data_IF_587969738434
#
_entry.id   IF_587969738434
#
_cell.length_a   1.000
_cell.length_b   1.000
_cell.length_c   1.000
_cell.angle_alpha   90.00
_cell.angle_beta   90.00
_cell.angle_gamma   90.00
#
_symmetry.space_group_name_H-M   'P 1'
#
loop_
_entity.id
_entity.type
_entity.pdbx_description
1 polymer ?
#
# COMPACT_ATOMS: atom_id res chain seq x y z
N UNK A 1 -27.95 5.25 -6.10
CA UNK A 1 -27.91 5.91 -7.37
C UNK A 1 -27.81 5.18 -8.01
N UNK A 2 -29.21 4.66 -9.13
CA UNK A 2 -29.06 4.05 -10.18
C UNK A 2 -28.87 5.14 -11.19
N UNK A 3 -27.69 5.27 -11.51
CA UNK A 3 -27.60 5.88 -13.26
C UNK A 3 -27.33 5.20 -14.06
N UNK A 4 -28.25 4.98 -15.14
CA UNK A 4 -28.05 3.94 -16.21
C UNK A 4 -27.30 3.57 -16.74
N UNK A 5 -26.57 2.55 -16.63
CA UNK A 5 -24.83 2.27 -17.14
C UNK A 5 -25.43 2.49 -19.01
N UNK A 6 -24.52 3.02 -19.58
CA UNK A 6 -24.66 2.54 -21.21
C UNK A 6 -24.34 1.54 -21.53
N UNK A 7 -25.44 0.86 -22.79
CA UNK A 7 -24.74 -0.75 -22.76
C UNK A 7 -23.80 -0.70 -23.57
N UNK A 8 -23.11 -1.93 -22.61
CA UNK A 8 -21.58 -2.35 -22.25
C UNK A 8 -20.64 -2.66 -23.50
N UNK A 9 -21.50 -2.68 -24.39
CA UNK A 9 -21.27 -3.61 -25.21
C UNK A 9 -21.70 -3.33 -26.76
N UNK A 10 -22.13 -2.31 -27.12
CA UNK A 10 -22.96 -1.65 -28.22
C UNK A 10 -21.60 -2.09 -29.61
N UNK A 11 -20.44 -1.70 -29.25
CA UNK A 11 -19.62 -2.12 -29.85
C UNK A 11 -19.26 -3.15 -30.68
N UNK A 12 -19.29 -4.29 -29.19
CA UNK A 12 -19.33 -5.54 -30.06
C UNK A 12 -20.65 -6.17 -30.68
N UNK A 13 -21.51 -5.41 -30.57
CA UNK A 13 -22.82 -5.67 -31.32
C UNK A 13 -22.80 -4.86 -33.00
N UNK A 14 -21.42 -4.49 -33.72
CA UNK A 14 -21.64 -3.98 -34.83
C UNK A 14 -20.35 -4.51 -35.88
N UNK A 15 -20.74 -5.71 -36.11
CA UNK A 15 -19.95 -6.30 -37.33
C UNK A 15 -21.10 -6.57 -38.78
N UNK A 16 -21.83 -6.20 -39.32
CA UNK A 16 -22.53 -6.35 -40.91
C UNK A 16 -22.26 -5.38 -41.68
N UNK A 17 -21.53 -5.05 -42.26
CA UNK A 17 -22.18 -4.82 -43.84
C UNK A 17 -20.52 -4.13 -44.59
N UNK A 18 -20.50 -5.01 -46.21
CA UNK A 18 -19.38 -4.59 -46.64
C UNK A 18 -18.23 -4.32 -46.78
N UNK A 19 -17.11 -4.84 -47.24
CA UNK A 19 -17.08 -5.66 -49.06
C UNK A 19 -16.26 -6.33 -49.19
N UNK A 20 -16.84 -7.45 -49.87
CA UNK A 20 -15.95 -8.62 -50.51
C UNK A 20 -14.99 -8.18 -51.61
N UNK A 21 -13.24 -8.95 -51.75
CA UNK A 21 -12.52 -8.91 -52.66
C UNK A 21 -11.75 -10.46 -52.19
N UNK A 22 -12.81 -11.69 -53.39
CA UNK A 22 -12.60 -12.60 -53.78
C UNK A 22 -10.85 -12.89 -54.01
N UNK A 23 -10.24 -13.76 -54.00
CA UNK A 23 -9.21 -14.59 -54.19
C UNK A 23 -9.12 -16.05 -53.96
N UNK A 24 -9.23 -16.76 -54.77
CA UNK A 24 -9.13 -17.93 -54.77
C UNK A 24 -7.83 -18.65 -54.94
N UNK A 25 -6.94 -19.80 -54.27
CA UNK A 25 -6.39 -20.71 -55.10
C UNK A 25 -5.56 -21.74 -54.50
N UNK A 26 -6.46 -22.54 -54.91
CA UNK A 26 -5.66 -24.34 -55.03
C UNK A 26 -4.96 -24.71 -53.33
N UNK A 27 -5.60 -25.78 -52.96
CA UNK A 27 -4.86 -27.07 -52.43
C UNK A 27 -3.72 -27.28 -53.13
N UNK A 28 -2.78 -28.54 -52.45
CA UNK A 28 -2.24 -29.00 -52.61
C UNK A 28 -1.52 -29.78 -51.45
N UNK A 29 -1.75 -31.52 -51.56
CA UNK A 29 -1.15 -31.80 -50.09
C UNK A 29 -0.10 -32.54 -50.18
N UNK A 30 1.01 -31.98 -48.90
CA UNK A 30 1.71 -33.80 -49.17
C UNK A 30 2.54 -33.82 -47.36
N UNK A 31 2.19 -34.99 -46.97
CA UNK A 31 2.60 -35.34 -45.60
C UNK A 31 4.09 -36.29 -46.45
N UNK A 32 5.27 -36.48 -45.74
CA UNK A 32 5.75 -37.66 -45.26
C UNK A 32 6.44 -38.30 -43.67
N UNK A 33 5.95 -39.36 -43.52
CA UNK A 33 6.14 -39.66 -42.12
C UNK A 33 7.51 -40.25 -41.86
N UNK A 34 7.74 -40.63 -40.46
CA UNK A 34 8.99 -41.46 -40.05
C UNK A 34 10.41 -41.66 -40.67
N UNK A 35 11.33 -41.82 -40.12
CA UNK A 35 11.51 -42.66 -39.28
C UNK A 35 13.06 -42.61 -37.96
N UNK A 36 13.09 -43.47 -37.08
CA UNK A 36 14.06 -44.07 -36.09
C UNK A 36 15.12 -43.45 -35.21
N UNK A 37 15.03 -44.13 -33.91
CA UNK A 37 16.29 -44.61 -33.61
C UNK A 37 17.21 -43.43 -32.76
N UNK A 38 17.16 -43.46 -31.20
CA UNK A 38 18.20 -42.78 -30.26
C UNK A 38 18.92 -44.30 -30.26
N UNK A 39 20.45 -43.99 -29.39
CA UNK A 39 20.75 -44.45 -28.66
C UNK A 39 21.14 -43.53 -26.96
N UNK A 40 21.06 -44.28 -26.18
CA UNK A 40 21.59 -44.19 -24.46
C UNK A 40 22.92 -43.43 -24.59
N UNK A 41 22.91 -42.60 -23.76
CA UNK A 41 24.23 -42.29 -22.92
C UNK A 41 24.09 -41.76 -21.01
N UNK A 42 24.81 -41.91 -20.38
CA UNK A 42 24.31 -42.12 -18.87
C UNK A 42 24.53 -41.40 -18.30
N UNK A 43 23.83 -41.55 -17.23
CA UNK A 43 23.35 -40.70 -16.01
C UNK A 43 24.73 -40.44 -15.30
N UNK A 44 25.74 -39.81 -14.96
CA UNK A 44 27.01 -39.42 -14.08
C UNK A 44 26.32 -38.18 -12.79
N UNK A 45 26.19 -39.31 -11.76
CA UNK A 45 25.77 -38.64 -10.32
C UNK A 45 27.39 -38.03 -10.07
N UNK A 46 27.36 -36.59 -9.28
CA UNK A 46 28.32 -35.98 -8.80
C UNK A 46 28.29 -36.71 -7.28
N UNK A 47 29.14 -36.65 -6.15
CA UNK A 47 29.39 -37.50 -4.99
C UNK A 47 28.47 -36.26 -3.87
N UNK A 48 28.60 -37.15 -2.94
CA UNK A 48 28.57 -36.85 -1.38
C UNK A 48 29.37 -36.23 -1.15
N UNK A 49 28.97 -34.63 -0.48
CA UNK A 49 30.62 -34.03 0.29
C UNK A 49 29.91 -33.78 1.88
N UNK A 50 30.01 -34.85 2.61
CA UNK A 50 29.78 -34.44 3.86
C UNK A 50 31.20 -33.28 4.76
N UNK A 51 30.57 -32.33 5.41
CA UNK A 51 31.50 -31.69 6.42
C UNK A 51 32.41 -30.34 5.49
N UNK A 52 31.82 -28.89 6.05
CA UNK A 52 32.32 -28.40 6.92
C UNK A 52 31.33 -27.01 7.60
N UNK A 53 31.13 -26.92 8.78
CA UNK A 53 30.30 -25.78 9.69
C UNK A 53 31.17 -25.40 9.69
N UNK A 54 31.07 -24.25 9.09
CA UNK A 54 31.92 -22.33 9.10
C UNK A 54 31.03 -21.35 10.05
N UNK A 55 31.28 -21.47 10.81
CA UNK A 55 30.67 -20.19 11.97
C UNK A 55 30.03 -18.72 11.10
N UNK A 56 28.94 -18.13 10.98
CA UNK A 56 28.73 -16.82 10.05
C UNK A 56 29.33 -16.32 11.55
N UNK A 57 30.13 -15.36 11.70
CA UNK A 57 30.13 -14.17 12.19
C UNK A 57 29.10 -13.00 12.15
N UNK A 58 28.87 -12.30 13.04
CA UNK A 58 27.22 -11.54 12.93
C UNK A 58 27.62 -10.27 12.38
N UNK A 59 26.29 -9.60 11.69
CA UNK A 59 26.20 -8.74 10.98
C UNK A 59 26.49 -7.24 11.46
N UNK A 60 27.28 -6.41 10.98
CA UNK A 60 27.76 -5.32 11.81
C UNK A 60 26.81 -4.63 11.40
N UNK A 61 26.47 -3.62 12.51
CA UNK A 61 25.16 -2.12 12.40
C UNK A 61 25.35 -1.23 11.05
N UNK A 62 24.19 -1.13 10.68
CA UNK A 62 24.13 -0.46 9.74
C UNK A 62 24.19 0.97 10.05
N UNK A 63 25.01 1.55 8.89
CA UNK A 63 25.66 2.71 8.35
C UNK A 63 24.41 3.53 7.94
N UNK A 64 23.61 4.20 8.61
CA UNK A 64 23.35 5.77 8.39
C UNK A 64 22.91 6.12 10.01
N UNK A 65 23.36 7.26 10.05
CA UNK A 65 23.89 8.09 11.16
C UNK A 65 22.87 9.36 10.55
N UNK A 66 21.62 9.69 11.60
CA UNK A 66 21.28 11.02 11.46
C UNK A 66 22.30 11.90 12.25
N UNK A 67 22.68 12.96 11.52
CA UNK A 67 23.17 13.91 12.32
C UNK A 67 22.66 14.92 13.27
N UNK A 68 22.22 14.73 14.54
CA UNK A 68 22.33 15.73 15.50
C UNK A 68 23.19 16.80 15.71
N UNK A 69 22.57 18.15 14.82
CA UNK A 69 23.33 19.20 15.44
C UNK A 69 23.08 19.67 16.97
N UNK A 70 23.90 19.64 17.63
CA UNK A 70 24.15 20.49 18.86
C UNK A 70 25.65 19.56 19.23
N UNK A 71 26.50 20.33 18.73
CA UNK A 71 28.19 20.55 19.91
C UNK A 71 28.94 21.94 19.58
N UNK A 72 27.81 22.63 20.30
CA UNK A 72 29.51 23.58 20.97
C UNK A 72 30.97 23.60 20.75
N UNK A 73 31.14 24.85 20.22
CA UNK A 73 32.53 25.42 20.30
C UNK A 73 33.00 25.89 21.23
N UNK A 74 33.54 25.27 22.26
CA UNK A 74 34.51 25.99 23.64
C UNK A 74 35.87 26.13 23.29
N UNK A 75 36.53 27.26 23.08
CA UNK A 75 37.82 27.32 23.48
C UNK A 75 38.98 27.77 22.29
N UNK A 76 38.95 28.70 21.85
CA UNK A 76 40.57 29.36 21.14
C UNK A 76 40.16 30.69 21.86
N UNK A 77 40.97 30.85 22.93
CA UNK A 77 41.39 32.09 23.69
C UNK A 77 42.69 32.81 22.77
N UNK A 78 42.76 34.83 22.73
CA UNK A 78 43.55 35.51 22.52
C UNK A 78 43.08 36.49 22.42
N UNK A 79 43.65 37.56 23.83
CA UNK A 79 43.36 38.69 24.27
C UNK A 79 42.83 39.91 23.29
N UNK A 80 41.79 40.69 23.36
CA UNK A 80 41.95 42.26 23.39
C UNK A 80 41.23 42.75 23.92
N UNK A 81 41.23 44.05 25.18
CA UNK A 81 40.82 44.86 25.70
C UNK A 81 39.72 45.99 24.98
N UNK A 82 38.59 46.12 25.67
CA UNK A 82 37.12 47.34 25.18
C UNK A 82 38.17 48.94 25.21
N UNK A 83 38.22 49.42 24.01
CA UNK A 83 38.41 50.51 23.70
C UNK A 83 38.06 51.18 22.32
N UNK A 84 36.91 52.24 22.54
CA UNK A 84 36.92 53.03 21.36
C UNK A 84 36.18 52.33 19.69
N UNK A 85 35.00 52.61 19.59
CA UNK A 85 34.50 53.03 18.67
C UNK A 85 32.88 53.63 18.46
N UNK A 86 33.27 54.97 18.51
CA UNK A 86 32.04 56.18 18.44
C UNK A 86 32.65 56.87 16.68
N UNK A 87 31.47 56.36 16.09
CA UNK A 87 31.71 57.38 15.23
C UNK A 87 32.63 57.14 13.79
N UNK A 88 31.68 57.68 12.83
CA UNK A 88 32.14 57.26 11.12
C UNK A 88 32.18 56.06 10.44
N UNK A 89 31.54 55.12 9.45
CA UNK A 89 30.77 55.73 8.23
C UNK A 89 30.21 55.66 7.66
N UNK A 90 28.89 56.71 7.36
CA UNK A 90 27.84 56.12 6.27
C UNK A 90 28.52 55.62 4.77
N UNK A 91 27.56 55.30 4.45
CA UNK A 91 27.46 54.49 3.14
C UNK A 91 27.80 53.21 2.47
N UNK A 92 26.97 52.43 2.49
CA UNK A 92 26.86 51.50 1.58
C UNK A 92 26.43 50.56 1.95
N UNK A 93 25.08 50.26 1.78
CA UNK A 93 24.62 49.07 1.75
C UNK A 93 22.50 49.95 1.21
N UNK A 94 22.64 50.05 -0.02
CA UNK A 94 21.25 50.34 -0.86
C UNK A 94 21.15 48.59 -1.70
N UNK A 95 19.89 48.17 -1.70
CA UNK A 95 19.91 46.96 -2.24
C UNK A 95 19.97 45.62 -1.82
N UNK A 96 19.23 45.60 -0.44
CA UNK A 96 18.88 44.42 0.02
C UNK A 96 17.00 44.34 -0.19
N UNK A 97 16.23 43.68 -0.88
CA UNK A 97 14.84 43.90 -0.39
C UNK A 97 14.66 43.17 0.92
N UNK A 98 13.84 43.63 1.65
CA UNK A 98 13.20 43.29 2.78
C UNK A 98 12.40 42.10 2.82
N UNK A 99 12.85 40.89 3.13
CA UNK A 99 11.69 39.70 3.54
C UNK A 99 10.66 40.27 4.53
N UNK A 100 9.59 40.68 3.97
CA UNK A 100 8.52 41.46 5.12
C UNK A 100 7.68 40.01 4.99
N UNK A 101 7.15 39.43 5.72
CA UNK A 101 5.75 38.71 5.79
C UNK A 101 4.63 39.19 5.00
N UNK A 102 4.36 38.21 4.13
CA UNK A 102 3.38 38.53 3.35
C UNK A 102 3.24 37.26 2.49
N UNK A 103 3.01 35.78 2.73
CA UNK A 103 2.93 35.13 2.70
C UNK A 103 1.31 34.77 2.26
N UNK A 104 1.26 35.42 0.74
CA UNK A 104 -0.47 35.31 0.52
C UNK A 104 -0.20 33.97 0.26
N UNK A 105 -1.02 32.86 1.07
CA UNK A 105 -1.33 31.80 1.12
C UNK A 105 -3.06 32.03 -0.14
N UNK A 106 -2.74 31.93 -1.40
CA UNK A 106 -3.59 31.82 -2.13
C UNK A 106 -4.17 30.66 -2.15
N UNK A 107 -5.60 30.67 -1.50
CA UNK A 107 -6.54 29.18 -1.25
C UNK A 107 -6.55 28.81 -2.46
N UNK A 108 -6.17 27.71 -3.03
CA UNK A 108 -6.06 27.21 -4.31
C UNK A 108 -7.83 26.40 -4.22
N UNK A 109 -8.94 27.27 -4.66
CA UNK A 109 -10.16 27.15 -4.99
C UNK A 109 -10.71 26.27 -6.42
N UNK A 110 -9.87 25.26 -5.84
CA UNK A 110 -10.05 24.37 -7.27
C UNK A 110 -12.24 23.64 -6.99
N UNK A 111 -12.70 24.35 -7.36
CA UNK A 111 -14.33 23.78 -7.78
C UNK A 111 -14.24 22.21 -8.49
N UNK A 112 -14.64 21.32 -7.38
CA UNK A 112 -14.97 20.16 -8.09
C UNK A 112 -16.04 20.21 -9.22
N UNK A 113 -15.57 21.00 -10.43
CA UNK A 113 -16.59 20.48 -11.41
C UNK A 113 -16.25 19.60 -12.83
N UNK A 114 -16.41 19.02 -13.52
CA UNK A 114 -16.33 18.09 -14.61
C UNK A 114 -15.65 18.58 -15.70
N UNK A 115 -14.46 18.50 -16.10
CA UNK A 115 -13.35 18.77 -16.54
C UNK A 115 -13.90 19.86 -17.80
N UNK A 116 -13.86 21.22 -17.66
CA UNK A 116 -14.35 21.65 -18.69
C UNK A 116 -13.42 22.16 -20.15
N UNK A 117 -12.31 21.38 -20.06
CA UNK A 117 -10.93 21.70 -21.44
C UNK A 117 -10.74 20.52 -21.99
N UNK A 118 -10.73 20.63 -23.18
CA UNK A 118 -10.22 19.47 -24.29
C UNK A 118 -8.36 18.97 -23.92
N UNK A 119 -8.16 19.91 -23.35
CA UNK A 119 -6.35 19.49 -22.91
C UNK A 119 -6.11 18.38 -22.11
N UNK A 120 -5.47 17.34 -22.19
CA UNK A 120 -5.01 16.28 -21.24
C UNK A 120 -4.31 17.09 -19.94
N UNK A 121 -4.32 15.84 -18.89
CA UNK A 121 -4.24 16.51 -17.71
C UNK A 121 -5.14 17.42 -16.38
N UNK A 122 -4.85 17.54 -15.14
CA UNK A 122 -5.38 17.98 -14.10
C UNK A 122 -5.61 19.62 -14.30
N UNK A 123 -5.93 20.16 -13.89
CA UNK A 123 -6.24 21.16 -12.94
C UNK A 123 -4.92 22.05 -12.09
N UNK A 124 -4.42 21.16 -11.48
CA UNK A 124 -3.08 20.96 -10.33
C UNK A 124 -1.72 21.04 -11.67
N UNK A 125 -2.01 20.11 -12.40
CA UNK A 125 -0.85 20.13 -13.24
C UNK A 125 -0.76 21.03 -14.38
N UNK A 126 -1.98 21.82 -14.84
CA UNK A 126 -1.91 23.36 -15.52
C UNK A 126 -1.64 24.31 -14.92
N UNK A 127 -2.29 24.54 -13.30
CA UNK A 127 -1.66 25.75 -12.74
C UNK A 127 -0.33 25.60 -12.50
N UNK A 128 0.29 24.34 -12.28
CA UNK A 128 2.21 24.28 -11.75
C UNK A 128 2.72 24.41 -13.39
N UNK A 129 1.94 24.00 -14.17
CA UNK A 129 2.78 24.38 -15.44
C UNK A 129 2.86 26.32 -15.81
N UNK A 130 1.71 26.47 -15.83
CA UNK A 130 2.33 28.21 -15.79
C UNK A 130 2.94 28.78 -14.50
N UNK A 131 2.46 27.69 -13.44
CA UNK A 131 3.47 28.97 -12.14
C UNK A 131 4.92 28.86 -12.14
N UNK A 132 5.12 27.46 -13.33
CA UNK A 132 7.31 27.43 -13.77
C UNK A 132 7.39 27.30 -14.85
N UNK A 133 6.60 27.77 -15.78
CA UNK A 133 6.73 28.43 -17.31
C UNK A 133 7.45 26.85 -17.54
N UNK A 134 6.22 25.82 -17.68
CA UNK A 134 6.70 24.32 -18.43
C UNK A 134 5.47 24.45 -19.44
N UNK A 135 4.68 25.18 -19.90
CA UNK A 135 3.17 25.15 -20.30
C UNK A 135 3.52 24.40 -22.14
N UNK A 136 4.53 25.11 -22.68
CA UNK A 136 5.04 24.61 -24.09
C UNK A 136 5.67 23.03 -23.93
N UNK A 137 6.49 23.16 -23.12
CA UNK A 137 7.27 21.71 -22.63
C UNK A 137 5.84 20.71 -23.00
N UNK A 138 4.92 21.04 -21.55
CA UNK A 138 3.68 19.95 -21.44
C UNK A 138 2.86 19.52 -22.54
N UNK A 139 2.83 21.34 -23.69
CA UNK A 139 1.59 20.80 -24.62
C UNK A 139 2.85 20.11 -25.83
N UNK A 140 4.10 19.93 -25.89
CA UNK A 140 5.01 19.59 -26.48
C UNK A 140 4.42 17.59 -26.28
N UNK A 141 4.53 17.61 -25.30
CA UNK A 141 4.25 16.19 -24.64
C UNK A 141 2.52 15.76 -24.76
N UNK A 142 1.97 16.49 -24.46
CA UNK A 142 0.06 15.97 -25.00
C UNK A 142 0.15 15.90 -26.58
N UNK A 143 0.77 16.67 -27.62
CA UNK A 143 0.41 16.58 -28.60
C UNK A 143 1.22 15.55 -29.70
N UNK A 144 2.15 15.66 -28.98
CA UNK A 144 3.14 14.61 -29.51
C UNK A 144 3.02 12.78 -28.70
N UNK A 145 2.73 12.36 -27.50
CA UNK A 145 2.96 11.50 -27.10
C UNK A 145 1.81 10.82 -26.40
N UNK A 146 0.72 11.74 -26.62
CA UNK A 146 -1.17 11.50 -25.23
C UNK A 146 -1.53 11.16 -26.59
N UNK A 147 -2.30 10.08 -26.64
CA UNK A 147 -3.15 9.95 -27.58
C UNK A 147 -4.71 8.84 -26.43
N UNK A 148 -6.10 9.05 -27.15
CA UNK A 148 -7.11 8.87 -26.19
C UNK A 148 -7.42 7.16 -26.89
N UNK A 149 -6.49 6.58 -27.40
CA UNK A 149 -7.18 5.38 -28.17
C UNK A 149 -5.47 4.79 -28.36
N UNK A 150 -5.50 3.85 -28.09
CA UNK A 150 -4.15 2.43 -28.04
C UNK A 150 -4.38 2.33 -30.01
N UNK A 151 -3.03 3.29 -30.02
CA UNK A 151 -2.35 2.87 -31.28
C UNK A 151 -2.03 1.25 -31.44
N UNK A 152 -1.62 0.77 -32.82
CA UNK A 152 -1.06 -0.40 -33.45
C UNK A 152 0.32 -1.37 -32.00
N UNK A 153 1.01 -0.15 -32.30
CA UNK A 153 2.13 -0.95 -30.90
C UNK A 153 1.86 -0.92 -29.79
N UNK A 154 1.12 0.02 -29.30
CA UNK A 154 0.66 -0.28 -27.90
C UNK A 154 -0.18 -1.58 -27.73
N UNK A 155 -1.29 -1.75 -28.51
CA UNK A 155 -1.70 -3.10 -28.48
C UNK A 155 -0.99 -4.21 -28.56
N UNK A 156 -0.29 -4.40 -29.65
CA UNK A 156 1.13 -5.33 -29.21
C UNK A 156 1.91 -5.39 -28.36
N UNK A 157 2.28 -4.34 -27.62
CA UNK A 157 3.39 -4.16 -26.77
C UNK A 157 2.40 -4.35 -25.12
N UNK A 158 0.85 -4.23 -24.90
CA UNK A 158 0.13 -4.67 -23.82
C UNK A 158 -0.12 -5.96 -24.17
N UNK A 159 0.01 -6.94 -24.86
CA UNK A 159 -0.64 -8.53 -25.67
C UNK A 159 1.04 -9.01 -25.11
N UNK A 160 2.23 -8.48 -25.04
CA UNK A 160 2.82 -9.19 -24.57
C UNK A 160 3.47 -9.23 -22.56
N UNK A 161 2.70 -8.33 -22.13
CA UNK A 161 2.73 -8.10 -20.71
C UNK A 161 2.35 -9.08 -20.00
N UNK A 162 3.55 -9.39 -18.97
CA UNK A 162 3.09 -10.69 -17.76
C UNK A 162 2.79 -9.98 -15.93
N UNK A 163 2.73 -8.82 -16.19
CA UNK A 163 2.52 -7.80 -15.30
C UNK A 163 1.77 -6.73 -15.47
N UNK A 164 1.45 -6.14 -14.71
CA UNK A 164 0.96 -4.81 -14.64
C UNK A 164 1.07 -4.22 -13.23
N UNK A 165 0.70 -3.01 -13.12
CA UNK A 165 0.32 -2.11 -11.73
C UNK A 165 -1.19 -1.45 -12.17
N UNK A 166 -1.93 -1.56 -11.53
CA UNK A 166 -3.28 -1.08 -11.39
C UNK A 166 -3.26 0.49 -10.58
N UNK A 167 -3.71 1.32 -10.49
CA UNK A 167 -3.37 2.07 -9.23
C UNK A 167 -5.47 2.58 -9.56
N UNK A 168 -5.84 2.47 -8.03
CA UNK A 168 -7.07 3.26 -8.12
C UNK A 168 -7.38 3.81 -7.16
N UNK A 169 -8.56 4.90 -6.35
CA UNK A 169 -8.28 5.38 -5.46
C UNK A 169 -9.91 5.53 -5.22
N UNK A 170 -10.73 5.77 -3.97
CA UNK A 170 -11.54 5.44 -3.33
C UNK A 170 -12.44 7.34 -3.37
N UNK A 171 -13.70 7.27 -3.17
CA UNK A 171 -14.33 8.23 -2.86
C UNK A 171 -13.90 9.77 -2.31
N UNK A 172 -12.85 9.21 -1.54
CA UNK A 172 -12.17 9.95 -0.31
C UNK A 172 -10.31 10.37 -1.29
N UNK A 173 -9.61 9.85 -1.93
CA UNK A 173 -8.72 10.09 -2.64
C UNK A 173 -7.63 9.01 -1.71
N UNK A 174 -8.11 8.32 -1.18
CA UNK A 174 -7.02 7.46 -0.79
C UNK A 174 -7.34 6.03 -2.11
N UNK A 175 -5.28 6.03 -2.06
CA UNK A 175 -5.17 5.27 -3.41
C UNK A 175 -4.99 3.88 -3.16
N UNK A 176 -5.10 3.18 -3.88
CA UNK A 176 -4.59 1.59 -3.89
C UNK A 176 -3.36 1.18 -4.94
N UNK A 177 -2.15 0.70 -5.10
CA UNK A 177 -1.77 0.64 -6.34
C UNK A 177 -1.04 -1.32 -6.13
N UNK A 178 -1.69 -2.16 -6.87
CA UNK A 178 -1.62 -3.36 -6.98
C UNK A 178 -0.78 -3.85 -8.00
N UNK A 179 0.00 -4.48 -8.01
CA UNK A 179 0.61 -5.40 -8.99
C UNK A 179 -0.52 -6.79 -9.45
N UNK A 180 -0.34 -6.40 -10.87
CA UNK A 180 -1.74 -8.17 -11.64
C UNK A 180 -0.39 -8.83 -11.79
N UNK A 181 -0.23 -9.95 -12.15
CA UNK A 181 0.49 -10.60 -12.95
C UNK A 181 -0.83 -11.78 -13.49
N UNK A 182 -0.07 -12.51 -14.87
CA UNK A 182 -0.51 -13.53 -15.40
C UNK A 182 0.44 -13.71 -16.67
N UNK A 183 0.08 -14.41 -17.55
CA UNK A 183 1.25 -15.36 -18.69
C UNK A 183 1.07 -14.04 -19.78
N UNK A 184 1.97 -14.02 -20.85
CA UNK A 184 1.39 -13.05 -21.83
C UNK A 184 0.08 -13.24 -22.65
N UNK A 185 -0.38 -11.97 -22.57
CA UNK A 185 -1.79 -11.81 -23.21
C UNK A 185 -2.18 -12.21 -22.22
N UNK A 186 -2.58 -12.00 -20.99
CA UNK A 186 -3.68 -11.45 -19.63
C UNK A 186 -4.42 -10.66 -19.60
N UNK A 187 -3.62 -9.49 -20.29
CA UNK A 187 -4.19 -8.26 -20.73
C UNK A 187 -4.88 -8.08 -22.00
N UNK A 188 -6.16 -8.21 -22.41
CA UNK A 188 -6.87 -8.69 -23.25
C UNK A 188 -7.27 -7.24 -24.15
N UNK A 189 -6.61 -6.64 -25.21
CA UNK A 189 -7.44 -5.69 -25.88
C UNK A 189 -8.76 -6.12 -27.15
N UNK A 190 -9.34 -5.47 -26.45
CA UNK A 190 -10.96 -6.01 -27.27
C UNK A 190 -10.96 -5.15 -28.12
N UNK A 191 -10.34 -3.76 -28.59
CA UNK A 191 -10.06 -2.81 -29.83
C UNK A 191 -9.46 -1.57 -29.24
N UNK A 192 -9.12 -0.64 -30.06
CA UNK A 192 -8.50 0.71 -29.46
C UNK A 192 -8.98 1.13 -28.56
N UNK A 193 -9.73 1.50 -27.81
CA UNK A 193 -10.81 2.08 -26.82
C UNK A 193 -10.69 1.06 -25.45
N UNK A 194 -10.72 -0.21 -25.66
CA UNK A 194 -11.19 -1.07 -24.86
C UNK A 194 -10.01 -2.08 -24.45
N UNK A 195 -9.56 -2.19 -23.13
CA UNK A 195 -8.83 -3.25 -22.40
C UNK A 195 -9.83 -4.75 -21.57
N UNK A 196 -9.33 -5.51 -21.12
CA UNK A 196 -10.18 -6.27 -19.78
C UNK A 196 -9.06 -7.17 -19.65
N UNK A 197 -8.98 -7.53 -18.80
CA UNK A 197 -8.22 -8.68 -17.58
C UNK A 197 -8.88 -9.58 -16.65
N UNK A 198 -8.39 -10.23 -16.33
CA UNK A 198 -8.98 -11.24 -15.41
C UNK A 198 -9.05 -10.88 -14.03
N UNK A 199 -9.87 -10.95 -12.74
CA UNK A 199 -10.08 -10.22 -11.82
C UNK A 199 -10.09 -12.20 -11.07
N UNK A 200 -8.72 -12.81 -10.33
CA UNK A 200 -8.56 -13.91 -9.79
C UNK A 200 -8.86 -13.95 -8.37
N UNK A 201 -9.25 -14.93 -7.37
CA UNK A 201 -9.68 -14.87 -5.69
C UNK A 201 -8.30 -14.05 -4.99
N UNK A 202 -8.41 -13.14 -4.64
CA UNK A 202 -7.33 -12.86 -3.65
C UNK A 202 -7.39 -13.02 -2.23
N UNK A 203 -6.99 -12.04 -1.38
CA UNK A 203 -6.88 -12.18 0.13
C UNK A 203 -8.53 -11.80 0.41
N UNK A 204 -9.80 -10.92 -0.13
CA UNK A 204 -10.90 -10.98 -0.04
C UNK A 204 -11.14 -9.84 0.91
N UNK A 205 -9.49 -8.55 0.43
CA UNK A 205 -9.67 -6.54 0.39
C UNK A 205 -10.53 -6.32 -0.06
N UNK A 206 -10.81 -6.79 -1.47
CA UNK A 206 -11.21 -5.99 -2.20
C UNK A 206 -10.99 -4.66 -2.43
N UNK A 207 -9.69 -4.10 -2.45
CA UNK A 207 -9.34 -2.66 -2.29
C UNK A 207 -9.60 -2.23 -3.49
N UNK A 208 -8.67 -2.65 -4.84
CA UNK A 208 -9.39 -1.98 -6.05
C UNK A 208 -10.55 -2.27 -6.76
N UNK A 209 -11.45 -3.30 -6.14
CA UNK A 209 -12.87 -3.23 -6.77
C UNK A 209 -13.58 -2.53 -5.96
N UNK A 210 -13.31 -1.92 -4.49
CA UNK A 210 -14.60 -1.07 -4.18
C UNK A 210 -14.14 0.06 -4.70
N UNK A 211 -13.13 0.28 -4.94
CA UNK A 211 -12.53 1.32 -5.42
C UNK A 211 -13.54 2.19 -6.53
N UNK A 212 -13.24 0.72 -7.28
CA UNK A 212 -14.01 1.45 -8.93
C UNK A 212 -15.32 1.09 -8.70
N UNK A 213 -16.39 0.56 -7.68
CA UNK A 213 -17.47 1.01 -7.55
C UNK A 213 -17.79 2.18 -7.07
N UNK A 214 -17.05 3.17 -6.22
CA UNK A 214 -16.97 4.21 -5.86
C UNK A 214 -16.66 5.31 -6.83
N UNK A 215 -14.96 5.23 -7.39
CA UNK A 215 -14.85 5.84 -8.32
C UNK A 215 -14.23 5.09 -9.36
N UNK A 216 -14.92 5.22 -10.60
CA UNK A 216 -14.35 4.52 -11.83
C UNK A 216 -12.52 4.99 -12.35
N UNK A 217 -12.12 5.99 -11.63
CA UNK A 217 -10.81 6.62 -12.33
C UNK A 217 -10.26 5.15 -12.18
N UNK A 218 -8.97 4.83 -13.02
CA UNK A 218 -7.88 3.91 -12.84
C UNK A 218 -6.66 4.29 -13.84
N UNK A 219 -5.80 4.26 -13.52
CA UNK A 219 -4.37 4.05 -14.20
C UNK A 219 -3.70 2.69 -13.95
N UNK A 220 -3.37 2.53 -15.53
CA UNK A 220 -2.32 1.39 -15.73
C UNK A 220 -1.02 1.70 -16.06
N UNK A 221 0.11 0.90 -15.43
CA UNK A 221 1.39 0.98 -16.49
C UNK A 221 1.56 -0.16 -16.05
N UNK A 222 2.79 -0.62 -17.14
CA UNK A 222 2.72 -1.87 -17.75
C UNK A 222 4.53 -1.39 -18.54
N UNK A 223 5.01 -1.79 -17.67
CA UNK A 223 6.60 -1.72 -17.80
C UNK A 223 7.36 -3.36 -18.17
N UNK A 224 8.03 -3.08 -19.66
CA UNK A 224 8.86 -3.68 -19.82
C UNK A 224 10.42 -3.68 -19.71
N UNK A 225 10.92 -4.67 -18.62
CA UNK A 225 12.64 -4.82 -18.32
C UNK A 225 13.34 -5.65 -19.19
N UNK A 226 12.69 -6.37 -19.99
CA UNK A 226 13.56 -7.61 -21.18
C UNK A 226 13.99 -7.25 -21.93
N UNK A 227 13.34 -6.34 -22.86
CA UNK A 227 13.16 -6.40 -24.33
C UNK A 227 13.61 -4.97 -24.48
N UNK A 228 12.36 -4.13 -24.22
CA UNK A 228 12.33 -2.87 -25.16
C UNK A 228 12.78 -1.61 -24.08
N UNK A 229 12.68 -2.18 -22.64
CA UNK A 229 12.96 -1.09 -21.55
C UNK A 229 12.37 0.03 -21.57
N UNK A 230 10.66 -0.40 -21.92
CA UNK A 230 9.43 0.77 -22.23
C UNK A 230 8.66 0.67 -21.06
N UNK A 231 8.17 1.75 -21.39
CA UNK A 231 6.54 1.42 -20.46
C UNK A 231 5.58 2.42 -21.04
N UNK A 232 4.33 1.95 -20.48
CA UNK A 232 3.22 2.47 -21.54
C UNK A 232 2.04 2.74 -20.06
N UNK A 233 1.67 4.04 -20.09
CA UNK A 233 0.72 4.14 -19.08
C UNK A 233 -0.90 3.98 -19.84
N UNK A 234 -1.99 3.63 -19.11
CA UNK A 234 -2.69 3.99 -19.62
C UNK A 234 -4.42 4.03 -18.24
N UNK A 235 -4.45 5.69 -18.49
CA UNK A 235 -5.70 6.29 -17.47
C UNK A 235 -7.04 5.98 -18.46
N UNK A 236 -8.20 5.67 -17.39
CA UNK A 236 -9.41 5.72 -18.07
C UNK A 236 -10.21 5.19 -16.76
N UNK A 237 -11.99 4.57 -17.17
CA UNK A 237 -12.47 4.37 -16.76
C UNK A 237 -12.58 2.37 -16.55
N UNK A 238 -12.46 2.16 -15.37
CA UNK A 238 -12.74 0.46 -15.25
C UNK A 238 -14.24 0.26 -14.40
N UNK A 239 -14.39 -0.83 -14.49
CA UNK A 239 -15.68 -1.47 -14.24
C UNK A 239 -15.48 -2.94 -14.14
N UNK A 240 -16.42 -3.40 -12.93
CA UNK A 240 -16.79 -4.81 -13.10
C UNK A 240 -17.70 -5.45 -13.98
N UNK A 241 -16.82 -6.82 -14.61
CA UNK A 241 -18.04 -7.35 -15.39
C UNK A 241 -18.16 -9.02 -15.08
N UNK A 242 -19.10 -9.00 -14.84
CA UNK A 242 -19.16 -10.14 -14.36
C UNK A 242 -19.25 -12.22 -15.84
N UNK A 243 -19.57 -12.94 -15.17
CA UNK A 243 -19.16 -13.86 -16.36
C UNK A 243 -20.15 -13.86 -17.33
N UNK A 244 -21.19 -13.96 -16.53
CA UNK A 244 -22.78 -14.47 -17.08
C UNK A 244 -23.24 -12.88 -18.24
N UNK A 245 -22.47 -11.62 -17.51
CA UNK A 245 -22.99 -10.49 -18.79
C UNK A 245 -21.63 -10.55 -19.61
N UNK A 246 -20.32 -11.28 -19.45
CA UNK A 246 -19.65 -11.47 -20.30
C UNK A 246 -20.11 -12.49 -21.68
N UNK A 247 -20.56 -13.26 -20.91
CA UNK A 247 -20.81 -14.75 -21.90
C UNK A 247 -22.93 -14.01 -23.08
N UNK A 248 -22.82 -12.90 -22.92
CA UNK A 248 -24.15 -12.35 -23.14
C UNK A 248 -23.06 -11.93 -24.73
N UNK A 249 -22.02 -11.53 -24.83
CA UNK A 249 -21.20 -11.28 -25.92
C UNK A 249 -20.35 -11.99 -26.48
N UNK A 250 -20.82 -13.48 -26.00
CA UNK A 250 -19.40 -14.08 -26.60
C UNK A 250 -19.04 -14.19 -27.83
N UNK A 251 -19.96 -14.30 -28.67
CA UNK A 251 -19.33 -13.73 -30.13
C UNK A 251 -18.56 -13.08 -31.21
N UNK A 252 -18.24 -12.19 -29.96
CA UNK A 252 -17.41 -11.04 -30.34
C UNK A 252 -16.71 -10.90 -29.53
N UNK A 253 -16.30 -12.09 -28.19
CA UNK A 253 -15.13 -11.77 -27.52
C UNK A 253 -14.00 -12.67 -28.11
N UNK A 254 -12.71 -12.34 -27.77
CA UNK A 254 -11.53 -13.20 -28.02
C UNK A 254 -11.89 -15.12 -27.59
N UNK A 255 -12.01 -15.95 -28.28
CA UNK A 255 -11.73 -17.31 -28.01
C UNK A 255 -11.17 -17.29 -26.37
N UNK A 256 -9.68 -17.28 -26.43
CA UNK A 256 -8.44 -17.16 -24.92
C UNK A 256 -10.24 -16.27 -23.82
N UNK A 257 -10.50 -15.46 -23.66
CA UNK A 257 -11.79 -15.31 -23.10
C UNK A 257 -12.83 -16.38 -22.46
N UNK A 258 -12.97 -16.94 -23.57
CA UNK A 258 -14.33 -17.67 -23.50
C UNK A 258 -13.97 -18.84 -22.73
N UNK A 259 -12.35 -19.70 -22.93
CA UNK A 259 -11.46 -20.18 -22.68
C UNK A 259 -11.65 -20.63 -20.95
N UNK A 260 -10.61 -19.06 -20.69
CA UNK A 260 -10.73 -18.73 -19.05
C UNK A 260 -11.77 -18.76 -18.40
N UNK A 261 -12.93 -18.32 -19.58
CA UNK A 261 -14.16 -18.48 -18.23
C UNK A 261 -14.42 -19.86 -17.69
N UNK A 262 -14.26 -20.49 -18.72
CA UNK A 262 -14.85 -22.30 -18.69
C UNK A 262 -13.81 -22.94 -17.91
N UNK A 263 -12.96 -22.68 -17.16
CA UNK A 263 -11.25 -23.22 -16.45
C UNK A 263 -12.63 -23.43 -15.06
N UNK A 264 -12.28 -24.59 -14.26
CA UNK A 264 -12.43 -25.02 -13.31
C UNK A 264 -11.67 -24.99 -11.96
N UNK A 265 -12.33 -24.70 -10.62
CA UNK A 265 -11.54 -24.41 -9.59
C UNK A 265 -10.92 -23.23 -9.75
N UNK A 266 -9.78 -23.04 -8.75
CA UNK A 266 -9.33 -22.08 -8.76
C UNK A 266 -7.97 -21.07 -9.20
N UNK A 267 -8.21 -21.57 -10.99
CA UNK A 267 -7.98 -21.13 -11.80
C UNK A 267 -8.95 -20.40 -12.97
N UNK A 268 -9.56 -20.08 -12.76
CA UNK A 268 -11.30 -19.47 -12.87
C UNK A 268 -10.70 -17.95 -12.76
N UNK A 269 -11.26 -17.43 -13.46
CA UNK A 269 -11.19 -16.05 -12.79
C UNK A 269 -12.43 -15.46 -12.02
N UNK A 270 -12.48 -14.83 -11.05
CA UNK A 270 -14.11 -14.85 -10.59
C UNK A 270 -15.05 -13.46 -10.91
N UNK A 271 -14.17 -12.48 -11.94
CA UNK A 271 -15.04 -11.82 -12.99
C UNK A 271 -13.64 -11.14 -13.55
N UNK A 272 -14.12 -9.95 -13.80
CA UNK A 272 -13.15 -8.87 -15.24
C UNK A 272 -13.55 -7.78 -14.66
N UNK A 273 -12.10 -7.18 -15.08
CA UNK A 273 -12.09 -5.51 -15.12
C UNK A 273 -11.63 -5.44 -16.52
N UNK A 274 -12.90 -3.97 -17.24
CA UNK A 274 -12.97 -3.85 -18.63
C UNK A 274 -12.70 -2.48 -18.25
N UNK A 275 -11.48 -1.84 -19.00
CA UNK A 275 -11.09 -0.44 -18.70
C UNK A 275 -11.31 0.32 -20.20
N UNK A 276 -11.90 1.49 -20.02
CA UNK A 276 -12.64 2.31 -20.93
C UNK A 276 -11.01 3.09 -21.45
N UNK A 277 -10.19 2.97 -22.25
CA UNK A 277 -9.27 4.37 -22.45
C UNK A 277 -9.25 5.42 -22.77
N UNK A 278 -9.13 6.86 -21.60
CA UNK A 278 -9.25 7.99 -22.11
C UNK A 278 -8.08 8.96 -22.37
N UNK A 279 -6.70 7.73 -22.03
CA UNK A 279 -5.47 8.70 -22.10
C UNK A 279 -4.65 7.33 -22.11
N UNK A 280 -3.52 7.50 -23.23
CA UNK A 280 -2.36 6.74 -23.35
C UNK A 280 -1.01 7.01 -23.56
N UNK A 281 0.26 7.15 -23.42
CA UNK A 281 1.27 7.91 -23.52
C UNK A 281 2.30 6.78 -22.86
N UNK A 282 3.53 7.02 -23.40
CA UNK A 282 4.79 6.25 -22.95
C UNK A 282 5.00 6.81 -21.62
N UNK A 283 5.94 5.79 -21.33
CA UNK A 283 7.04 5.67 -20.03
C UNK A 283 8.39 5.72 -20.76
N UNK A 284 9.22 6.78 -21.11
CA UNK A 284 10.67 7.03 -21.37
C UNK A 284 11.32 5.85 -20.77
N UNK A 285 12.41 5.30 -21.75
CA UNK A 285 13.41 4.54 -21.61
C UNK A 285 14.43 4.43 -20.64
N UNK A 286 14.48 5.94 -20.54
CA UNK A 286 16.29 6.59 -19.94
C UNK A 286 16.92 6.09 -18.72
N UNK A 287 15.52 5.36 -18.00
CA UNK A 287 16.42 4.83 -16.64
C UNK A 287 15.47 3.93 -16.24
N UNK A 288 14.94 3.00 -17.33
CA UNK A 288 14.55 1.21 -17.14
C UNK A 288 15.53 0.65 -17.04
N UNK A 289 15.83 -0.13 -15.78
CA UNK A 289 16.85 -0.91 -16.10
C UNK A 289 16.47 -2.49 -17.18
N UNK A 290 17.25 -2.59 -17.07
CA UNK A 290 17.75 -4.51 -18.57
C UNK A 290 17.94 -5.45 -17.17
N UNK A 291 16.77 -6.19 -17.16
CA UNK A 291 16.88 -7.30 -16.26
C UNK A 291 17.00 -8.56 -17.04
N UNK A 292 17.21 -9.74 -16.37
CA UNK A 292 17.01 -10.81 -16.82
C UNK A 292 16.34 -11.35 -15.91
N UNK A 293 15.68 -12.59 -16.84
CA UNK A 293 14.44 -13.57 -16.40
C UNK A 293 14.60 -14.83 -15.90
N UNK A 294 14.77 -14.58 -14.46
CA UNK A 294 15.11 -16.61 -13.82
C UNK A 294 14.14 -17.25 -13.56
N UNK A 295 14.49 -18.74 -13.81
CA UNK A 295 13.66 -19.33 -13.64
C UNK A 295 12.92 -19.87 -12.02
N UNK A 296 11.55 -19.49 -11.74
CA UNK A 296 10.87 -19.66 -10.86
C UNK A 296 9.59 -20.46 -11.14
N UNK A 297 9.61 -21.51 -10.25
CA UNK A 297 8.32 -22.62 -9.99
C UNK A 297 7.18 -21.41 -9.60
N UNK A 298 5.92 -21.48 -10.55
CA UNK A 298 5.06 -20.85 -10.25
C UNK A 298 3.47 -21.51 -9.86
N UNK A 299 3.03 -21.72 -8.34
CA UNK A 299 1.86 -22.34 -8.81
C UNK A 299 0.68 -21.43 -8.30
N UNK A 300 0.21 -21.35 -9.34
CA UNK A 300 -1.58 -20.54 -9.32
C UNK A 300 -1.86 -21.57 -8.51
N UNK A 301 -3.17 -20.12 -7.57
CA UNK A 301 -4.12 -20.55 -6.97
C UNK A 301 -3.38 -21.26 -5.60
N UNK A 302 -2.28 -21.50 -4.73
CA UNK A 302 -2.31 -21.90 -3.59
C UNK A 302 -2.42 -20.69 -2.14
N UNK A 303 -3.17 -21.68 -1.35
CA UNK A 303 -3.93 -20.79 0.04
C UNK A 303 -2.34 -20.64 1.31
N UNK A 304 -1.30 -21.41 0.40
CA UNK A 304 -0.65 -21.58 1.91
C UNK A 304 0.20 -19.94 2.36
N UNK A 305 0.13 -20.18 3.26
CA UNK A 305 0.61 -18.43 4.04
C UNK A 305 2.23 -18.51 3.88
N UNK A 306 2.57 -19.57 3.84
CA UNK A 306 4.52 -19.66 3.45
C UNK A 306 4.21 -19.68 2.50
N UNK A 307 4.20 -20.00 1.65
CA UNK A 307 4.30 -19.72 -0.34
C UNK A 307 3.79 -18.48 -0.52
N UNK A 308 3.02 -17.70 -0.28
CA UNK A 308 1.98 -15.87 0.05
C UNK A 308 3.49 -15.25 0.51
N UNK A 309 3.90 -15.92 1.62
CA UNK A 309 5.25 -15.01 2.51
C UNK A 309 4.39 -13.99 3.03
N UNK A 310 3.04 -14.48 3.70
CA UNK A 310 2.68 -13.44 4.18
C UNK A 310 2.48 -12.54 5.35
N UNK A 311 3.73 -13.11 5.99
CA UNK A 311 4.36 -12.39 7.59
C UNK A 311 5.83 -11.98 7.06
N UNK A 312 6.04 -11.77 5.69
CA UNK A 312 7.61 -11.42 5.09
C UNK A 312 8.14 -10.52 6.21
N UNK A 313 7.41 -9.14 6.20
CA UNK A 313 7.62 -8.22 6.99
C UNK A 313 7.83 -8.31 8.72
N UNK A 314 7.16 -9.13 9.23
CA UNK A 314 7.61 -9.81 10.92
C UNK A 314 6.25 -9.38 11.63
N UNK A 315 5.15 -9.01 10.75
CA UNK A 315 4.40 -8.03 11.63
C UNK A 315 3.66 -8.96 12.66
N UNK A 316 3.44 -9.97 12.94
CA UNK A 316 3.16 -10.82 13.89
C UNK A 316 4.33 -10.91 15.07
N UNK A 317 5.49 -10.22 14.83
CA UNK A 317 6.54 -10.49 15.45
C UNK A 317 6.53 -8.81 16.50
N UNK A 318 5.87 -7.93 16.05
CA UNK A 318 6.05 -6.30 16.33
C UNK A 318 5.38 -6.50 17.31
N UNK A 319 5.93 -5.81 18.92
CA UNK A 319 5.44 -5.87 20.08
C UNK A 319 3.73 -4.99 20.11
N UNK A 320 3.14 -5.68 21.13
CA UNK A 320 1.87 -5.00 21.10
C UNK A 320 1.65 -3.50 21.32
N UNK A 321 2.77 -3.27 22.00
CA UNK A 321 3.16 -1.60 22.40
C UNK A 321 2.62 -1.34 20.98
N UNK A 322 3.82 -1.39 20.11
CA UNK A 322 3.87 -0.49 18.55
C UNK A 322 2.35 -0.63 17.83
N UNK A 323 2.34 -1.77 17.76
CA UNK A 323 0.94 -2.37 16.78
C UNK A 323 -0.06 -1.10 17.39
N UNK A 324 -0.41 -1.11 18.84
CA UNK A 324 -1.14 0.03 18.93
C UNK A 324 -0.78 1.51 19.07
N UNK A 325 0.32 2.04 18.47
CA UNK A 325 1.03 3.23 18.25
C UNK A 325 2.08 3.51 19.34
N UNK A 326 2.12 2.95 20.18
CA UNK A 326 3.29 3.01 20.90
C UNK A 326 3.43 4.20 22.36
N UNK A 327 4.28 5.33 22.56
CA UNK A 327 3.79 5.83 23.46
C UNK A 327 2.78 6.81 23.45
N UNK A 328 2.71 7.54 22.92
CA UNK A 328 1.59 8.85 22.73
C UNK A 328 0.54 7.89 22.63
N UNK A 329 0.00 6.73 22.16
CA UNK A 329 -1.22 5.85 22.60
C UNK A 329 -1.56 5.04 23.59
N UNK A 330 -0.26 4.76 24.44
CA UNK A 330 -0.25 4.52 25.84
C UNK A 330 -0.80 5.68 26.93
N UNK A 331 -0.35 6.94 26.94
CA UNK A 331 -0.58 8.00 27.20
C UNK A 331 -2.08 8.44 27.22
N UNK A 332 -2.56 8.30 26.09
CA UNK A 332 -3.84 9.00 25.75
C UNK A 332 -4.97 7.52 26.15
N UNK A 333 -4.20 6.49 25.74
CA UNK A 333 -5.42 5.53 26.54
C UNK A 333 -5.25 4.79 28.35
N UNK A 334 -4.12 5.17 28.75
CA UNK A 334 -4.06 5.44 29.78
C UNK A 334 -4.36 6.70 31.17
N UNK A 335 -4.40 8.11 30.52
CA UNK A 335 -5.41 8.97 31.16
C UNK A 335 -6.89 8.86 31.35
N UNK A 336 -7.12 8.44 29.42
CA UNK A 336 -8.87 8.32 29.61
C UNK A 336 -9.09 7.16 30.03
N UNK A 337 -8.52 6.22 30.75
CA UNK A 337 -9.27 5.17 31.69
C UNK A 337 -8.54 5.35 32.96
N UNK A 338 -8.02 6.27 33.50
CA UNK A 338 -8.56 6.89 34.95
C UNK A 338 -8.81 7.90 35.00
N UNK A 339 -9.48 8.48 34.08
CA UNK A 339 -10.97 9.68 34.28
C UNK A 339 -12.22 8.52 34.12
N UNK A 340 -12.00 7.08 33.81
CA UNK A 340 -13.45 6.36 33.84
C UNK A 340 -12.92 5.74 35.16
N UNK A 341 -11.81 5.13 35.95
CA UNK A 341 -11.68 5.04 36.60
C UNK A 341 -12.39 5.91 38.09
N UNK A 342 -11.48 6.85 38.16
CA UNK A 342 -12.04 8.08 39.32
C UNK A 342 -13.43 8.15 39.66
N UNK A 343 -14.36 7.85 38.07
CA UNK A 343 -15.73 8.54 38.19
C UNK A 343 -16.34 7.31 38.52
N UNK A 344 -16.02 6.03 38.51
CA UNK A 344 -16.69 5.17 39.19
C UNK A 344 -17.08 4.32 40.32
N UNK A 345 -18.14 3.96 40.64
CA UNK A 345 -18.70 4.14 42.75
C UNK A 345 -17.92 3.02 42.83
N UNK A 346 -17.47 1.87 41.90
CA UNK A 346 -16.77 0.70 42.95
C UNK A 346 -15.84 0.72 43.04
N UNK A 347 -15.02 1.31 42.19
CA UNK A 347 -13.19 1.20 42.42
C UNK A 347 -12.84 2.76 42.51
N UNK A 348 -13.55 3.82 42.13
CA UNK A 348 -12.68 4.90 42.52
C UNK A 348 -12.58 5.67 43.82
N UNK A 349 -13.08 4.94 44.53
CA UNK A 349 -12.60 5.08 46.46
C UNK A 349 -11.39 4.88 46.85
N UNK A 350 -10.77 3.63 45.85
CA UNK A 350 -9.30 3.14 46.38
C UNK A 350 -8.21 4.03 45.72
N UNK A 351 -8.50 4.89 45.08
CA UNK A 351 -7.65 6.16 44.59
C UNK A 351 -8.01 7.53 45.46
N UNK A 352 -8.56 7.60 45.98
CA UNK A 352 -9.10 8.96 46.89
C UNK A 352 -7.64 9.77 47.93
N UNK A 353 -6.76 8.42 48.25
CA UNK A 353 -5.58 9.66 48.42
C UNK A 353 -4.52 8.99 47.86
N UNK A 354 -4.46 8.90 46.41
CA UNK A 354 -3.31 8.89 45.53
C UNK A 354 -3.25 9.87 44.49
N UNK A 355 -1.80 9.84 44.86
CA UNK A 355 -1.10 11.04 43.50
C UNK A 355 -1.18 10.69 42.34
N UNK A 356 -2.34 11.04 41.12
CA UNK A 356 -2.74 10.11 40.59
C UNK A 356 -1.86 10.64 39.13
N UNK A 357 -0.88 11.83 39.29
CA UNK A 357 0.00 12.01 38.35
C UNK A 357 0.97 10.89 38.22
N UNK A 358 1.51 10.37 39.31
CA UNK A 358 2.24 9.60 39.55
C UNK A 358 2.22 8.07 39.26
N UNK A 359 0.95 8.04 39.67
CA UNK A 359 -0.23 6.70 39.28
C UNK A 359 0.06 6.57 37.73
N UNK A 360 -0.67 7.72 37.10
CA UNK A 360 -0.44 7.16 35.93
C UNK A 360 0.63 6.99 34.94
N UNK A 361 1.85 7.36 35.58
CA UNK A 361 3.12 7.69 34.90
C UNK A 361 3.54 6.38 35.38
N UNK A 362 3.48 5.27 36.47
CA UNK A 362 3.72 4.04 36.46
C UNK A 362 2.97 3.16 36.15
N UNK A 363 1.11 3.50 35.53
CA UNK A 363 0.54 2.20 35.18
C UNK A 363 1.03 2.33 33.25
N UNK A 364 1.55 3.62 33.35
CA UNK A 364 2.07 3.66 31.74
C UNK A 364 3.18 3.01 31.29
N UNK A 365 3.74 3.13 32.41
CA UNK A 365 5.15 2.40 32.90
C UNK A 365 5.05 0.74 32.46
N UNK A 366 4.01 0.43 33.45
CA UNK A 366 3.77 -0.99 33.41
C UNK A 366 2.91 -1.83 32.22
N UNK A 367 2.15 -1.08 32.01
CA UNK A 367 1.43 -1.15 30.40
C UNK A 367 2.48 -1.50 29.24
N UNK A 368 3.14 -0.75 29.14
CA UNK A 368 4.34 -0.05 28.53
C UNK A 368 5.24 -1.51 28.59
N UNK A 369 5.42 -1.70 29.50
CA UNK A 369 6.61 -3.32 29.89
C UNK A 369 6.00 -4.67 29.59
N UNK A 370 4.87 -4.62 30.07
CA UNK A 370 4.27 -5.70 29.76
C UNK A 370 3.67 -5.85 28.28
N UNK A 371 3.19 -4.88 27.40
CA UNK A 371 2.75 -5.18 26.13
C UNK A 371 4.15 -5.04 24.85
N UNK A 372 5.13 -5.01 25.54
CA UNK A 372 6.51 -5.35 24.96
C UNK A 372 6.88 -4.18 24.48
N UNK A 373 7.26 -3.29 25.16
CA UNK A 373 7.18 -1.49 25.01
C UNK A 373 8.99 -1.48 25.57
N UNK A 374 9.61 -0.18 25.41
CA UNK A 374 10.99 -0.21 25.51
C UNK A 374 11.41 0.35 27.07
N UNK A 375 9.71 0.47 27.64
CA UNK A 375 9.90 0.90 29.35
C UNK A 375 9.95 0.05 30.09
N UNK A 376 10.90 -0.17 31.17
CA UNK A 376 10.42 -1.02 32.29
C UNK A 376 9.81 -0.50 33.23
N UNK A 377 9.24 -1.30 34.05
CA UNK A 377 8.11 -1.34 35.13
C UNK A 377 9.57 -0.95 36.36
N UNK A 378 9.93 -0.08 37.12
CA UNK A 378 10.44 0.41 38.51
C UNK A 378 9.95 -0.34 40.28
N UNK A 379 8.53 0.07 39.65
CA UNK A 379 7.83 -0.13 41.02
C UNK A 379 7.78 -1.12 41.45
N UNK A 380 7.20 -1.41 42.72
CA UNK A 380 6.56 -2.42 43.53
C UNK A 380 6.17 -3.46 41.90
N UNK A 381 6.53 -4.98 42.74
CA UNK A 381 5.85 -6.33 41.70
C UNK A 381 4.03 -6.08 42.33
N UNK A 382 3.58 -6.51 41.14
CA UNK A 382 2.19 -6.15 41.37
C UNK A 382 1.23 -7.16 42.28
N UNK A 383 1.94 -7.95 43.71
CA UNK A 383 1.47 -8.66 44.37
C UNK A 383 1.41 -7.53 45.56
N UNK A 384 2.70 -7.02 45.59
CA UNK A 384 3.37 -6.57 46.49
C UNK A 384 2.69 -5.06 46.51
N UNK A 385 2.17 -4.69 45.38
CA UNK A 385 1.70 -3.49 45.38
C UNK A 385 0.36 -3.31 45.88
N UNK A 386 -0.60 -3.74 45.53
CA UNK A 386 -2.16 -4.35 45.57
C UNK A 386 -2.33 -5.07 47.15
N UNK A 387 -1.11 -5.51 48.18
CA UNK A 387 -1.52 -6.28 49.26
C UNK A 387 -2.03 -5.97 50.15
N UNK A 388 -1.79 -4.16 50.86
CA UNK A 388 -2.53 -3.55 51.46
C UNK A 388 -4.28 -3.35 50.80
N UNK A 389 -4.49 -3.29 49.69
CA UNK A 389 -5.35 -3.13 49.15
C UNK A 389 -6.40 -4.28 49.74
N UNK A 390 -5.81 -5.78 48.81
CA UNK A 390 -6.95 -6.75 49.36
C UNK A 390 -6.93 -7.20 51.39
N UNK A 391 -5.55 -6.86 52.39
CA UNK A 391 -5.38 -6.72 53.60
C UNK A 391 -6.94 -5.78 54.26
N UNK A 392 -6.86 -4.70 53.56
CA UNK A 392 -7.40 -3.46 54.70
C UNK A 392 -8.21 -2.90 53.90
N UNK A 393 -8.61 -2.65 52.22
CA UNK A 393 -9.94 -2.84 51.76
C UNK A 393 -10.54 -3.66 51.10
N UNK A 394 -10.28 -4.60 50.98
CA UNK A 394 -10.52 -5.85 50.47
C UNK A 394 -11.13 -6.01 49.23
N UNK A 395 -10.40 -5.51 48.52
CA UNK A 395 -10.69 -5.49 46.69
C UNK A 395 -11.26 -7.37 46.64
N UNK A 396 -12.08 -7.28 45.60
CA UNK A 396 -12.26 -9.21 44.63
C UNK A 396 -12.38 -8.94 43.64
N UNK A 397 -12.51 -10.09 43.50
CA UNK A 397 -13.11 -10.17 41.48
C UNK A 397 -14.04 -9.22 40.75
N UNK A 398 -14.68 -8.96 41.43
CA UNK A 398 -15.64 -7.77 41.05
C UNK A 398 -15.22 -6.53 40.81
N UNK A 399 -14.12 -6.39 41.61
CA UNK A 399 -13.45 -4.78 41.60
C UNK A 399 -12.64 -5.26 40.12
N UNK A 400 -11.75 -6.63 40.46
CA UNK A 400 -10.69 -6.74 39.16
C UNK A 400 -11.71 -6.52 38.24
N UNK A 401 -12.46 -7.53 37.91
CA UNK A 401 -13.68 -7.92 36.69
C UNK A 401 -14.01 -5.80 35.72
N UNK A 402 -14.17 -4.81 37.08
CA UNK A 402 -14.57 -3.53 36.60
C UNK A 402 -13.35 -2.89 36.76
N UNK A 403 -12.36 -2.93 37.17
CA UNK A 403 -11.05 -2.49 36.09
C UNK A 403 -10.95 -3.13 35.12
N UNK A 404 -10.69 -4.03 34.89
CA UNK A 404 -10.56 -4.57 33.55
C UNK A 404 -11.55 -4.00 32.20
N UNK A 405 -12.93 -4.46 32.94
CA UNK A 405 -13.95 -3.66 31.53
C UNK A 405 -13.52 -2.60 31.74
N UNK A 406 -13.76 -1.31 32.34
CA UNK A 406 -12.96 0.27 32.25
C UNK A 406 -11.66 0.59 31.50
N UNK A 407 -11.28 -0.64 31.37
CA UNK A 407 -9.59 -0.44 30.04
C UNK A 407 -10.31 -0.93 29.02
N UNK A 408 -11.15 -2.17 29.30
CA UNK A 408 -11.38 -2.52 27.54
C UNK A 408 -12.49 -1.30 26.94
N UNK A 409 -13.57 -0.69 27.37
CA UNK A 409 -14.56 0.48 27.37
C UNK A 409 -13.53 1.19 26.69
N UNK A 410 -12.42 1.41 27.52
CA UNK A 410 -11.24 3.26 26.86
C UNK A 410 -10.79 2.47 25.87
N UNK A 411 -10.39 1.25 25.40
CA UNK A 411 -9.79 1.48 24.36
C UNK A 411 -10.72 0.61 22.55
N UNK A 412 -11.73 0.26 23.14
CA UNK A 412 -12.82 0.67 22.54
C UNK A 412 -13.14 1.88 21.69
N UNK A 413 -13.40 2.86 23.08
CA UNK A 413 -13.67 4.06 22.58
C UNK A 413 -12.44 5.10 21.62
N UNK A 414 -11.44 4.53 21.85
CA UNK A 414 -9.74 4.95 21.14
C UNK A 414 -9.75 4.16 19.72
N UNK A 415 -10.77 3.47 19.57
CA UNK A 415 -10.94 2.54 18.71
C UNK A 415 -9.76 1.96 18.10
N UNK A 416 -9.26 1.15 18.92
CA UNK A 416 -7.78 0.03 18.99
C UNK A 416 -8.80 -1.34 18.62
N UNK A 417 -8.26 -1.74 17.75
CA UNK A 417 -8.82 -2.99 16.74
C UNK A 417 -8.86 -4.06 17.77
N UNK A 418 -10.26 -4.61 17.25
CA UNK A 418 -10.51 -5.70 18.28
C UNK A 418 -9.66 -6.67 18.69
N UNK A 419 -8.91 -7.35 17.84
CA UNK A 419 -7.85 -8.25 17.97
C UNK A 419 -6.53 -8.13 19.03
N UNK A 420 -6.16 -6.20 19.12
CA UNK A 420 -5.20 -6.07 19.79
C UNK A 420 -6.11 -5.76 21.05
N UNK A 421 -7.08 -5.49 21.26
CA UNK A 421 -7.84 -5.40 22.95
C UNK A 421 -8.15 -6.63 23.35
N UNK A 422 -8.42 -7.87 22.61
CA UNK A 422 -8.34 -9.17 23.19
C UNK A 422 -7.19 -9.42 23.39
N UNK A 423 -5.99 -9.26 22.93
CA UNK A 423 -4.29 -9.58 22.89
C UNK A 423 -4.02 -9.03 24.35
N UNK A 424 -4.71 -7.55 24.56
CA UNK A 424 -4.25 -7.03 25.55
C UNK A 424 -4.86 -7.17 26.73
N UNK A 425 -6.35 -7.70 26.78
CA UNK A 425 -6.85 -8.08 27.85
C UNK A 425 -6.25 -9.60 28.18
N UNK A 426 -6.17 -10.45 27.85
CA UNK A 426 -5.92 -11.71 27.96
C UNK A 426 -4.51 -11.52 28.78
N UNK A 427 -3.59 -10.68 28.44
CA UNK A 427 -2.08 -10.49 29.05
C UNK A 427 -2.43 -10.32 30.28
N UNK A 428 -3.48 -8.80 30.39
CA UNK A 428 -3.64 -8.29 32.20
C UNK A 428 -4.27 -8.96 32.77
N UNK A 429 -5.24 -9.97 32.08
CA UNK A 429 -5.86 -10.99 32.49
C UNK A 429 -4.91 -11.95 33.80
N UNK A 430 -3.81 -12.20 33.24
CA UNK A 430 -2.28 -13.26 33.52
C UNK A 430 -2.41 -12.48 35.37
N UNK A 431 -2.17 -11.22 35.29
CA UNK A 431 -2.05 -10.80 36.94
C UNK A 431 -3.20 -10.70 37.61
N UNK A 432 -4.15 -11.08 37.15
CA UNK A 432 -5.37 -11.46 38.69
C UNK A 432 -5.27 -12.48 39.67
N UNK A 433 -4.26 -12.92 39.32
CA UNK A 433 -3.57 -13.85 40.56
C UNK A 433 -2.91 -12.95 41.55
N UNK A 434 -1.93 -11.86 41.29
CA UNK A 434 -0.86 -11.45 41.72
C UNK A 434 -1.56 -10.12 42.77
N UNK A 435 -2.97 -9.40 41.64
CA UNK A 435 -3.59 -7.99 42.17
C UNK A 435 -4.52 -8.55 43.06
N UNK A 436 -5.29 -9.90 43.25
CA UNK A 436 -6.06 -10.57 44.38
C UNK A 436 -5.18 -11.38 45.18
N UNK A 437 -3.23 -11.45 45.38
CA UNK A 437 -3.08 -12.24 46.57
C UNK A 437 -2.82 -13.55 46.70
N UNK A 438 -3.07 -14.16 45.54
CA UNK A 438 -3.62 -15.58 45.05
C UNK A 438 -2.81 -16.86 44.37
#
# INVERSE_FOLDING_TARGET
MDQPQKPLFGFLKNKNTNSGATAEVSSTDKQPQSKDLAPDTPKTEPPAHEQEITTVDQPKKPIFGFMDHKKTISEATAEASPADQQTQSKDLAQDAPKLGAAAHEQEITLEHSARPTLVPGSDGEHYLQKKYDTEDRANAFYNGQVLDYLAPKMQEFIAKQEFMFVSTSDRHGECDCTSKLGTPGFIRVLNEKYIIYPERRGNGVFANLGNIIENPHIGLLMMDFFQETIGLHVNGKARIVEHEELLEYQDNLPQSILDEISLEGPKQPERWIMVEVEEVYVQCSKHIPLLKKEDKRIDWGTDSAAAKKADFFQLQGIPLYDRIGGDKSMEIAVDLFYRKVLQDELVGKFFEDTDMESQRLKQKSFLSMVFGGPYQYSGLDIRSAHQHLVEQMGITDSHFDRVAALFQETLTELRVPEKEINSMMEILGTFRGDVLGR
#
